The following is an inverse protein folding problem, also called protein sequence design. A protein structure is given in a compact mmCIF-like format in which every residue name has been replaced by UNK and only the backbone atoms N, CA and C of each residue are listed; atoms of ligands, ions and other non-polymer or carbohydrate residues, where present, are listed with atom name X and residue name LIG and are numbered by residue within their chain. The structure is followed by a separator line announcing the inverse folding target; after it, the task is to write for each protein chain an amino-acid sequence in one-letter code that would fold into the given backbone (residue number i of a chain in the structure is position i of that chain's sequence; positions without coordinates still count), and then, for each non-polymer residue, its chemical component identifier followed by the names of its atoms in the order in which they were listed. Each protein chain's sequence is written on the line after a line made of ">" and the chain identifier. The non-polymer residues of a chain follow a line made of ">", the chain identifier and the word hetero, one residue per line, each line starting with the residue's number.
data_IF_473486400792
#
_entry.id   IF_473486400792
#
_cell.length_a   1.000
_cell.length_b   1.000
_cell.length_c   1.000
_cell.angle_alpha   90.00
_cell.angle_beta   90.00
_cell.angle_gamma   90.00
#
_symmetry.space_group_name_H-M   'P 1'
#
loop_
_entity.id
_entity.type
_entity.pdbx_description
1 polymer ?
#
# COMPACT_ATOMS: atom_id res chain seq x y z
N UNK A 1 -10.28 19.05 18.27
CA UNK A 1 -10.44 18.13 17.98
C UNK A 1 -10.74 17.86 16.46
N UNK A 2 -9.80 16.83 16.14
CA UNK A 2 -9.64 16.44 14.88
C UNK A 2 -11.29 15.28 14.51
N UNK A 3 -11.15 15.57 13.77
CA UNK A 3 -12.72 15.08 12.66
C UNK A 3 -12.94 14.45 11.75
N UNK A 4 -13.15 13.40 11.83
CA UNK A 4 -13.04 12.24 10.69
C UNK A 4 -14.93 11.88 10.25
N UNK A 5 -14.15 12.30 8.83
CA UNK A 5 -15.23 11.66 7.58
C UNK A 5 -14.94 10.38 6.96
N UNK A 6 -15.70 9.75 7.73
CA UNK A 6 -15.00 8.26 6.93
C UNK A 6 -15.99 7.83 5.88
N UNK A 7 -16.88 8.80 4.97
CA UNK A 7 -17.83 8.36 3.68
C UNK A 7 -18.22 9.66 3.05
N UNK A 8 -17.48 10.16 1.98
CA UNK A 8 -18.04 11.60 1.20
C UNK A 8 -19.19 10.96 0.57
N UNK A 9 -20.31 12.17 0.79
CA UNK A 9 -21.53 12.02 0.04
C UNK A 9 -21.50 11.48 -0.88
N UNK A 10 -22.62 9.81 -1.21
CA UNK A 10 -22.51 9.12 -2.37
C UNK A 10 -24.11 9.76 -2.74
N UNK A 11 -24.09 10.46 -3.75
CA UNK A 11 -25.51 10.57 -4.64
C UNK A 11 -25.26 10.80 -5.97
N UNK A 12 -26.40 9.98 -6.53
CA UNK A 12 -25.92 9.48 -7.90
C UNK A 12 -25.92 10.57 -9.03
N UNK A 13 -25.92 11.95 -9.18
CA UNK A 13 -25.64 12.81 -9.52
C UNK A 13 -25.13 13.72 -9.15
N UNK A 14 -24.05 13.45 -8.05
CA UNK A 14 -23.22 14.42 -7.58
C UNK A 14 -21.39 14.14 -7.50
N UNK A 15 -20.82 15.11 -7.96
CA UNK A 15 -19.51 14.57 -7.93
C UNK A 15 -18.92 14.79 -6.67
N UNK A 16 -18.41 13.80 -6.09
CA UNK A 16 -17.73 13.77 -4.53
C UNK A 16 -16.80 14.88 -4.63
N UNK A 17 -15.78 14.90 -5.28
CA UNK A 17 -15.12 15.97 -5.11
C UNK A 17 -15.60 17.37 -4.99
N UNK A 18 -16.25 17.60 -5.94
CA UNK A 18 -16.81 18.89 -6.01
C UNK A 18 -17.70 19.44 -4.86
N UNK A 19 -18.18 18.34 -3.94
CA UNK A 19 -19.16 18.55 -3.04
C UNK A 19 -18.34 18.76 -1.60
N UNK A 20 -16.94 17.39 -1.09
CA UNK A 20 -16.02 18.28 -0.41
C UNK A 20 -15.37 19.38 -0.68
N UNK A 21 -14.97 19.92 -1.77
CA UNK A 21 -14.14 20.95 -2.43
C UNK A 21 -14.99 22.25 -1.39
N UNK A 22 -16.72 22.14 -1.29
CA UNK A 22 -17.62 23.09 -1.08
C UNK A 22 -17.39 23.04 -0.16
N UNK A 23 -17.30 21.81 0.88
CA UNK A 23 -17.28 21.68 2.83
C UNK A 23 -16.00 22.60 2.59
N UNK A 24 -14.72 22.20 2.31
CA UNK A 24 -13.71 22.84 2.62
C UNK A 24 -13.88 24.98 2.15
N UNK A 25 -14.10 25.06 1.24
CA UNK A 25 -14.32 26.64 0.87
C UNK A 25 -15.19 27.18 2.24
N UNK A 26 -16.55 26.59 2.57
CA UNK A 26 -17.13 27.07 3.87
C UNK A 26 -16.24 26.76 5.03
N UNK A 27 -15.61 26.19 5.35
CA UNK A 27 -14.89 26.19 6.58
C UNK A 27 -15.50 25.13 7.55
N UNK A 28 -16.59 23.95 6.86
CA UNK A 28 -17.22 22.99 7.18
C UNK A 28 -16.24 21.72 7.45
N UNK A 29 -16.00 21.52 9.04
CA UNK A 29 -15.32 20.12 9.20
C UNK A 29 -16.56 19.26 9.81
N UNK A 30 -17.17 18.50 9.09
CA UNK A 30 -18.80 17.81 9.52
C UNK A 30 -17.70 16.19 9.08
N UNK A 31 -18.27 15.53 9.75
CA UNK A 31 -17.98 13.79 9.19
C UNK A 31 -18.87 13.07 9.42
N UNK A 32 -19.07 11.96 7.65
CA UNK A 32 -20.30 11.40 8.01
C UNK A 32 -19.77 9.85 9.06
N UNK A 33 -20.46 8.75 9.26
CA UNK A 33 -20.47 7.38 9.83
C UNK A 33 -19.78 6.29 8.84
N UNK A 34 -18.93 5.48 9.07
CA UNK A 34 -18.48 4.63 8.33
C UNK A 34 -19.41 4.10 7.53
N UNK A 35 -19.14 3.25 6.38
CA UNK A 35 -20.08 2.72 6.00
C UNK A 35 -19.18 1.41 5.63
N UNK A 36 -20.61 0.50 5.44
CA UNK A 36 -19.45 -1.12 5.14
C UNK A 36 -19.97 -1.36 3.24
N UNK A 37 -20.12 -0.74 2.55
CA UNK A 37 -19.93 -0.10 1.22
C UNK A 37 -19.06 0.39 0.81
N UNK A 38 -17.98 0.40 -0.65
CA UNK A 38 -17.25 1.50 -1.04
C UNK A 38 -17.47 2.73 -1.09
N UNK A 39 -16.98 3.87 -0.57
CA UNK A 39 -16.91 5.35 -0.22
C UNK A 39 -16.19 5.64 -1.19
N UNK A 40 -16.54 7.21 -2.06
CA UNK A 40 -16.07 7.58 -3.29
C UNK A 40 -14.96 8.40 -2.29
N UNK A 41 -14.72 8.44 -0.89
CA UNK A 41 -13.47 9.27 -0.10
C UNK A 41 -13.75 9.14 1.22
N UNK A 42 -12.51 9.71 1.89
CA UNK A 42 -12.64 9.76 3.27
C UNK A 42 -11.59 11.29 3.54
N UNK A 43 -12.19 11.77 4.71
CA UNK A 43 -11.64 13.18 4.97
C UNK A 43 -10.54 13.30 6.28
N UNK A 44 -9.77 13.57 7.00
CA UNK A 44 -9.23 13.79 8.14
C UNK A 44 -9.41 15.29 8.46
N UNK A 45 -9.99 15.64 9.32
CA UNK A 45 -9.96 18.12 9.37
C UNK A 45 -9.05 17.47 10.71
N UNK A 46 -8.06 18.39 10.81
CA UNK A 46 -7.32 18.73 11.57
C UNK A 46 -7.65 20.32 11.93
N UNK A 47 -8.42 20.85 12.66
CA UNK A 47 -8.50 22.39 13.12
C UNK A 47 -7.51 22.66 13.51
N UNK A 48 -6.68 23.85 12.99
CA UNK A 48 -5.56 24.88 14.03
C UNK A 48 -5.75 26.40 13.83
N UNK A 49 -5.10 26.98 14.75
CA UNK A 49 -5.15 28.15 14.70
C UNK A 49 -3.60 28.90 14.65
N UNK A 50 -3.07 29.56 13.83
CA UNK A 50 -1.32 30.27 13.55
C UNK A 50 -1.57 31.90 14.09
N UNK A 51 -0.96 32.02 14.94
CA UNK A 51 -0.46 33.82 14.76
C UNK A 51 0.77 34.15 13.88
N UNK A 52 0.64 35.17 13.30
CA UNK A 52 1.46 35.76 12.37
C UNK A 52 2.86 35.10 12.40
N UNK A 53 3.86 34.86 11.51
CA UNK A 53 4.80 33.84 12.19
C UNK A 53 5.27 32.34 12.51
N UNK A 54 4.08 32.07 13.01
CA UNK A 54 4.17 30.62 13.49
C UNK A 54 3.51 29.80 12.65
N UNK A 55 4.32 28.25 12.93
CA UNK A 55 4.42 26.98 12.17
C UNK A 55 4.00 25.88 12.67
N UNK A 56 3.06 25.41 11.97
CA UNK A 56 2.95 23.99 12.70
C UNK A 56 3.17 22.99 12.05
N UNK A 57 3.48 22.20 12.33
CA UNK A 57 3.77 20.14 11.78
C UNK A 57 2.99 19.30 12.32
N UNK A 58 1.99 19.26 11.08
CA UNK A 58 1.15 17.78 10.95
C UNK A 58 1.22 16.73 10.37
N UNK A 59 1.92 15.66 11.01
CA UNK A 59 2.31 14.55 10.67
C UNK A 59 1.00 13.33 10.45
N UNK A 60 1.03 13.14 9.19
CA UNK A 60 0.24 12.00 8.71
C UNK A 60 0.95 10.63 8.50
N UNK A 61 -0.43 9.92 9.35
CA UNK A 61 0.29 7.95 8.81
C UNK A 61 -0.60 7.28 8.00
N UNK A 62 -0.05 7.02 7.07
CA UNK A 62 -1.22 5.87 6.74
C UNK A 62 -0.31 4.56 6.07
N UNK A 63 -1.39 3.65 7.15
CA UNK A 63 -1.15 2.74 6.92
C UNK A 63 -2.27 1.71 6.42
N UNK A 64 -1.92 0.60 5.39
CA UNK A 64 -2.58 -0.37 4.35
C UNK A 64 -2.21 -1.57 4.78
N UNK A 65 -3.49 -2.37 5.07
CA UNK A 65 -3.28 -3.48 5.21
C UNK A 65 -4.45 -4.63 4.44
N UNK A 66 -4.13 -5.39 3.33
CA UNK A 66 -4.80 -6.03 2.73
C UNK A 66 -4.81 -7.56 2.69
N UNK A 67 -4.81 -8.16 3.31
CA UNK A 67 -4.71 -9.86 3.71
C UNK A 67 -5.18 -10.43 2.50
N UNK A 68 -6.29 -10.45 1.90
CA UNK A 68 -7.13 -11.00 0.88
C UNK A 68 -6.91 -10.90 -0.86
N UNK A 69 -6.51 -11.63 -0.93
CA UNK A 69 -6.29 -10.75 -2.64
C UNK A 69 -7.48 -12.29 -3.23
N UNK A 70 -7.45 -11.73 -4.87
CA UNK A 70 -8.10 -12.83 -6.09
C UNK A 70 -7.00 -13.20 -6.25
N UNK A 71 -6.05 -12.90 -6.51
CA UNK A 71 -4.39 -13.36 -7.16
C UNK A 71 -4.54 -14.70 -6.90
N UNK A 72 -4.38 -15.41 -8.24
CA UNK A 72 -4.21 -17.18 -7.87
C UNK A 72 -2.97 -17.35 -8.12
N UNK A 73 -2.69 -18.46 -7.76
CA UNK A 73 -0.80 -18.77 -8.43
C UNK A 73 -1.21 -19.41 -9.46
N UNK A 74 -0.13 -19.50 -10.09
CA UNK A 74 0.09 -20.23 -11.42
C UNK A 74 -0.24 -21.53 -11.35
N UNK A 75 -0.30 -22.37 -12.91
CA UNK A 75 0.08 -23.56 -12.79
C UNK A 75 0.38 -24.75 -11.90
N UNK A 76 -0.09 -25.22 -10.95
CA UNK A 76 0.67 -25.93 -9.84
C UNK A 76 1.03 -27.13 -9.91
N UNK A 77 2.04 -27.95 -9.19
CA UNK A 77 2.25 -29.39 -9.18
C UNK A 77 0.79 -30.32 -8.96
N UNK A 78 0.43 -31.12 -9.48
CA UNK A 78 -0.70 -32.35 -8.96
C UNK A 78 -1.09 -32.07 -7.66
N UNK A 79 0.36 -32.71 -6.77
CA UNK A 79 -0.04 -32.42 -5.37
C UNK A 79 -0.90 -31.16 -4.75
N UNK A 80 -0.41 -30.13 -4.95
CA UNK A 80 -0.85 -28.77 -4.65
C UNK A 80 -2.55 -28.74 -5.66
N UNK A 81 -2.68 -29.25 -6.88
CA UNK A 81 -3.97 -29.33 -7.37
C UNK A 81 -5.01 -30.17 -6.28
N UNK A 82 -5.17 -31.18 -5.87
CA UNK A 82 -5.31 -32.00 -5.26
C UNK A 82 -5.54 -31.39 -3.64
N UNK A 83 -4.64 -30.78 -3.22
CA UNK A 83 -5.39 -30.06 -2.01
C UNK A 83 -6.13 -28.38 -2.31
N UNK A 84 -6.12 -27.86 -3.25
CA UNK A 84 -7.10 -26.76 -3.79
C UNK A 84 -8.22 -27.34 -4.11
N UNK A 85 -8.80 -28.60 -4.34
CA UNK A 85 -9.89 -29.39 -5.02
C UNK A 85 -10.47 -29.26 -3.42
N UNK A 86 -9.85 -29.98 -2.20
CA UNK A 86 -10.36 -29.58 -0.68
C UNK A 86 -10.48 -28.40 -0.26
N UNK A 87 -9.71 -27.24 -0.60
CA UNK A 87 -9.30 -26.10 0.02
C UNK A 87 -9.37 -24.96 -1.04
N UNK A 88 -10.81 -24.27 -2.23
CA UNK A 88 -10.30 -23.30 -2.82
C UNK A 88 -9.51 -22.27 -2.83
N UNK A 89 -9.11 -21.44 -1.32
CA UNK A 89 -8.69 -20.39 -1.04
C UNK A 89 -7.58 -20.70 -1.07
N UNK A 90 -6.78 -22.13 -1.02
CA UNK A 90 -5.50 -22.00 -0.93
C UNK A 90 -5.03 -21.89 -2.01
N UNK A 91 -5.41 -21.55 -3.40
CA UNK A 91 -5.24 -21.31 -4.84
C UNK A 91 -5.21 -19.45 -4.82
N UNK A 92 -5.36 -18.85 -3.70
CA UNK A 92 -5.17 -17.76 -3.83
C UNK A 92 -3.74 -17.16 -2.99
N UNK A 93 -3.06 -16.14 -3.69
CA UNK A 93 -1.93 -15.38 -2.96
C UNK A 93 -2.50 -14.94 -1.34
N UNK A 94 -1.76 -14.90 -1.11
CA UNK A 94 -1.43 -14.21 0.50
C UNK A 94 0.26 -13.54 1.01
N UNK A 95 -0.45 -12.34 0.98
CA UNK A 95 0.83 -11.50 1.19
C UNK A 95 1.40 -11.87 2.54
N UNK A 96 2.75 -12.02 2.40
CA UNK A 96 3.95 -12.01 3.03
C UNK A 96 3.82 -11.50 4.67
N UNK A 97 3.38 -9.58 4.51
CA UNK A 97 3.05 -8.74 6.16
C UNK A 97 1.82 -9.73 6.60
N UNK A 98 1.07 -10.13 6.03
CA UNK A 98 -0.50 -10.80 6.72
C UNK A 98 0.07 -12.11 7.39
N UNK A 99 1.55 -12.69 7.38
CA UNK A 99 1.93 -13.74 8.04
C UNK A 99 2.41 -13.09 9.57
N UNK A 100 2.59 -11.89 9.48
CA UNK A 100 2.97 -10.92 10.48
C UNK A 100 2.51 -9.82 11.21
N UNK A 101 1.51 -9.86 10.62
CA UNK A 101 0.17 -8.56 11.37
C UNK A 101 -1.03 -9.30 11.50
N UNK A 102 -2.08 -9.55 12.21
CA UNK A 102 -3.30 -9.75 11.82
C UNK A 102 -4.35 -8.52 11.69
N UNK A 103 -4.10 -7.54 11.58
CA UNK A 103 -5.05 -6.59 11.40
C UNK A 103 -4.17 -5.31 11.05
N UNK A 104 -4.88 -3.92 10.82
CA UNK A 104 -3.90 -2.89 10.68
C UNK A 104 -3.46 -2.04 11.85
N UNK A 105 -4.48 -2.44 12.75
CA UNK A 105 -3.62 -1.62 14.11
C UNK A 105 -2.34 -2.22 14.52
N UNK A 106 -1.98 -3.60 14.59
CA UNK A 106 -1.17 -3.82 14.54
C UNK A 106 0.33 -3.32 13.66
N UNK A 107 -0.20 -3.15 11.89
CA UNK A 107 0.89 -2.79 11.14
C UNK A 107 0.73 -1.37 11.99
N UNK A 108 -0.03 -0.31 12.46
CA UNK A 108 0.04 1.09 13.04
C UNK A 108 1.24 0.91 14.26
N UNK A 109 0.77 -0.17 15.04
CA UNK A 109 1.25 -0.26 16.46
C UNK A 109 2.96 -0.43 15.95
N UNK A 110 3.33 -1.05 15.04
CA UNK A 110 4.80 -1.87 14.50
C UNK A 110 5.19 -0.58 14.07
N UNK A 111 5.02 0.46 13.18
CA UNK A 111 5.32 1.69 12.28
C UNK A 111 5.49 2.60 13.78
N UNK A 112 4.88 3.12 14.40
CA UNK A 112 5.01 4.12 15.28
C UNK A 112 6.24 3.30 16.50
N UNK A 113 6.27 2.13 16.68
CA UNK A 113 7.04 1.44 17.79
C UNK A 113 8.82 1.58 17.00
N UNK A 114 8.26 1.39 15.90
CA UNK A 114 10.21 1.17 15.25
C UNK A 114 10.51 2.20 14.03
N UNK A 115 9.63 3.63 14.26
CA UNK A 115 9.85 4.56 13.47
C UNK A 115 11.57 5.10 13.55
N UNK A 116 11.88 5.19 14.16
CA UNK A 116 12.98 6.23 14.65
C UNK A 116 14.44 5.20 13.68
N UNK A 117 14.12 3.75 14.49
CA UNK A 117 15.29 2.43 13.66
C UNK A 117 15.09 2.89 11.84
N UNK A 118 13.55 2.52 11.60
CA UNK A 118 13.34 2.14 10.16
C UNK A 118 13.85 3.50 9.51
N UNK A 119 13.54 4.77 9.74
CA UNK A 119 14.03 5.81 9.12
C UNK A 119 15.61 5.91 9.10
N UNK A 120 16.23 5.56 10.26
CA UNK A 120 17.23 5.24 10.23
C UNK A 120 17.86 4.66 9.37
N UNK A 121 17.66 3.19 8.96
CA UNK A 121 17.81 2.55 8.09
C UNK A 121 17.74 3.06 6.56
N UNK A 122 16.92 3.44 6.16
CA UNK A 122 16.22 4.06 5.40
C UNK A 122 17.25 4.87 4.77
N UNK A 123 17.43 5.95 5.56
CA UNK A 123 18.69 7.12 5.59
C UNK A 123 20.22 6.66 5.20
N UNK A 124 20.20 5.67 5.83
CA UNK A 124 21.64 4.69 5.98
C UNK A 124 21.71 3.83 4.57
N UNK A 125 20.81 3.50 3.98
CA UNK A 125 20.30 3.11 2.67
C UNK A 125 20.92 4.03 1.44
N UNK A 126 19.97 4.96 1.46
CA UNK A 126 19.83 5.93 0.61
C UNK A 126 21.54 6.62 0.77
N UNK A 127 22.11 6.90 1.77
CA UNK A 127 23.33 7.76 1.93
C UNK A 127 24.30 6.79 1.12
N UNK A 128 24.32 5.28 1.74
CA UNK A 128 25.53 4.22 1.38
C UNK A 128 25.39 4.23 -0.17
N UNK A 129 24.14 3.97 -0.87
CA UNK A 129 23.43 3.44 -2.30
C UNK A 129 23.96 4.83 -3.41
N UNK A 130 23.90 6.24 -2.89
CA UNK A 130 24.04 7.91 -3.63
C UNK A 130 25.32 7.99 -2.96
N UNK A 131 26.22 7.40 -2.61
CA UNK A 131 28.03 7.39 -2.15
C UNK A 131 28.69 6.64 -3.01
N UNK A 132 28.18 5.15 -3.73
CA UNK A 132 28.96 4.56 -4.52
C UNK A 132 29.92 5.24 -5.32
N UNK A 133 30.97 4.54 -5.71
CA UNK A 133 31.85 4.57 -6.60
C UNK A 133 31.15 4.59 -7.74
N UNK A 134 30.31 4.24 -7.95
CA UNK A 134 30.12 3.69 -9.69
C UNK A 134 29.75 5.10 -10.15
N UNK A 135 30.08 4.82 -11.33
CA UNK A 135 29.19 6.48 -12.64
C UNK A 135 27.94 6.30 -11.88
N UNK A 136 27.58 7.80 -12.21
CA UNK A 136 26.56 8.63 -12.08
C UNK A 136 24.99 7.88 -12.71
N UNK A 137 25.18 7.30 -13.42
CA UNK A 137 24.36 6.57 -14.77
C UNK A 137 23.93 5.41 -14.35
N UNK A 138 24.86 4.69 -14.22
CA UNK A 138 24.85 3.44 -13.14
C UNK A 138 24.07 3.31 -11.79
N UNK A 139 24.16 4.16 -11.34
CA UNK A 139 23.59 4.15 -9.93
C UNK A 139 21.90 4.71 -10.32
N UNK A 140 21.58 5.64 -11.50
CA UNK A 140 20.66 6.20 -11.52
C UNK A 140 19.67 5.10 -12.54
N UNK A 141 20.20 4.13 -13.49
CA UNK A 141 19.75 3.48 -13.87
C UNK A 141 19.29 2.13 -12.54
N UNK A 142 19.91 2.26 -11.96
CA UNK A 142 20.19 0.78 -10.80
C UNK A 142 18.96 1.41 -9.83
N UNK A 143 18.89 2.98 -9.48
CA UNK A 143 18.04 3.26 -8.92
C UNK A 143 16.47 3.37 -9.73
N UNK A 144 16.45 3.13 -10.96
CA UNK A 144 14.91 3.25 -11.72
C UNK A 144 14.11 1.87 -11.50
N UNK A 145 15.22 1.23 -11.15
CA UNK A 145 14.68 -0.58 -11.78
C UNK A 145 14.41 -0.85 -10.20
N UNK A 146 14.96 -0.60 -8.56
CA UNK A 146 14.79 -0.54 -7.33
C UNK A 146 13.42 -0.63 -7.21
N UNK A 147 12.60 0.19 -7.75
CA UNK A 147 10.81 0.47 -7.73
C UNK A 147 9.97 -0.56 -8.37
N UNK A 148 10.43 -1.79 -9.10
CA UNK A 148 10.09 -2.59 -9.39
C UNK A 148 9.88 -3.98 -8.75
N UNK A 149 10.70 -4.17 -7.30
CA UNK A 149 10.38 -4.80 -5.93
C UNK A 149 9.09 -4.66 -5.28
N UNK A 150 8.71 -3.28 -4.89
CA UNK A 150 7.30 -2.83 -4.98
C UNK A 150 5.96 -2.43 -5.65
N UNK A 151 6.82 -3.41 -6.94
CA UNK A 151 5.59 -2.94 -8.04
C UNK A 151 4.68 -4.59 -7.81
N UNK A 152 3.19 -4.60 -8.39
CA UNK A 152 2.13 -5.60 -8.58
C UNK A 152 2.95 -6.71 -9.39
N UNK A 153 3.84 -6.34 -9.65
CA UNK A 153 4.43 -7.81 -10.94
C UNK A 153 5.76 -8.46 -9.89
N UNK A 154 5.92 -8.17 -8.53
CA UNK A 154 6.79 -8.72 -7.28
C UNK A 154 6.14 -9.37 -6.15
N UNK A 155 5.85 -10.32 -5.92
CA UNK A 155 4.82 -11.14 -4.79
C UNK A 155 5.86 -11.45 -4.03
N UNK A 156 5.84 -11.21 -2.96
CA UNK A 156 6.10 -11.66 -1.55
C UNK A 156 5.11 -12.69 -0.61
N UNK A 157 5.41 -14.17 -0.58
CA UNK A 157 4.04 -14.84 -0.33
C UNK A 157 4.20 -15.24 0.94
N UNK A 158 3.24 -15.99 1.93
CA UNK A 158 2.98 -15.83 2.88
C UNK A 158 4.00 -15.94 3.32
N UNK A 159 4.91 -17.51 3.10
CA UNK A 159 5.76 -17.87 3.68
C UNK A 159 7.42 -17.63 3.31
N UNK A 160 7.53 -16.49 3.13
CA UNK A 160 8.37 -15.49 2.52
C UNK A 160 8.92 -15.81 1.16
N UNK A 161 8.79 -16.82 0.29
CA UNK A 161 9.27 -16.80 -1.36
C UNK A 161 9.10 -15.59 -1.73
N UNK A 162 9.97 -15.18 -2.75
CA UNK A 162 9.40 -14.42 -3.52
C UNK A 162 8.74 -15.26 -5.36
N UNK A 163 7.76 -13.85 -5.42
CA UNK A 163 7.40 -14.42 -6.93
C UNK A 163 7.10 -13.13 -8.10
N UNK A 164 7.34 -13.55 -9.27
CA UNK A 164 7.80 -12.70 -10.30
C UNK A 164 6.81 -13.17 -11.46
N UNK A 165 6.54 -11.87 -11.76
CA UNK A 165 5.12 -12.11 -13.01
C UNK A 165 5.10 -11.33 -13.76
N UNK A 166 4.78 -11.25 -14.83
CA UNK A 166 4.64 -10.34 -16.26
C UNK A 166 3.64 -9.61 -16.22
N UNK A 167 2.55 -9.49 -15.80
CA UNK A 167 1.48 -8.93 -15.81
C UNK A 167 0.15 -9.40 -15.03
N UNK A 168 -1.01 -8.57 -14.48
CA UNK A 168 -1.90 -8.74 -13.90
C UNK A 168 -3.34 -9.02 -14.21
N UNK A 169 -2.78 -10.36 -14.59
CA UNK A 169 -4.45 -10.67 -14.83
C UNK A 169 -4.62 -11.70 -13.82
N UNK A 170 -5.99 -11.23 -12.67
CA UNK A 170 -6.67 -12.11 -11.77
C UNK A 170 -6.77 -13.82 -11.93
N UNK A 171 -7.00 -13.86 -13.04
CA UNK A 171 -7.71 -14.91 -13.49
C UNK A 171 -6.93 -16.11 -14.36
N UNK A 172 -5.78 -15.79 -14.44
CA UNK A 172 -4.84 -16.75 -14.88
C UNK A 172 -4.01 -17.06 -14.66
N UNK A 173 -3.69 -16.83 -13.16
CA UNK A 173 -2.27 -17.23 -12.04
C UNK A 173 -1.44 -16.43 -12.66
N UNK A 174 -0.26 -16.95 -11.77
CA UNK A 174 0.88 -15.65 -12.04
C UNK A 174 1.82 -16.61 -12.98
N UNK A 175 2.40 -15.77 -13.80
CA UNK A 175 3.66 -16.44 -14.89
C UNK A 175 4.62 -17.32 -13.83
N UNK A 176 5.49 -17.70 -14.14
CA UNK A 176 6.22 -18.73 -13.56
C UNK A 176 8.03 -17.86 -13.75
N UNK A 177 7.31 -16.56 -13.72
CA UNK A 177 8.72 -16.03 -14.16
C UNK A 177 8.57 -14.45 -14.82
N UNK A 178 9.60 -13.83 -14.18
CA UNK A 178 9.02 -12.33 -15.11
C UNK A 178 10.28 -12.26 -16.44
N UNK A 179 8.82 -11.87 -17.34
CA UNK A 179 9.76 -11.40 -18.36
C UNK A 179 11.00 -10.50 -17.97
N UNK A 180 12.32 -10.66 -19.03
CA UNK A 180 13.37 -9.95 -18.50
C UNK A 180 13.30 -8.58 -18.65
N UNK A 181 12.46 -8.03 -19.47
CA UNK A 181 12.07 -6.68 -19.46
C UNK A 181 11.50 -5.63 -18.58
N UNK A 182 11.04 -6.09 -17.82
CA UNK A 182 10.51 -6.46 -16.73
C UNK A 182 11.30 -5.83 -15.32
N UNK A 183 12.73 -6.61 -15.39
CA UNK A 183 13.80 -6.34 -14.71
C UNK A 183 14.96 -5.55 -15.01
N UNK A 184 15.38 -5.03 -16.26
CA UNK A 184 16.03 -4.33 -17.06
C UNK A 184 16.00 -2.50 -17.43
#
# INVERSE_FOLDING_TARGET
>A
DTVVDHCWFRGGWFDGLTMIWNKLENGAASGNAAVEKDAPGASLFVPFSLNPGQKKVIKLYMCWYVPNTKLKFGEVDPQFKAKVEKDPLLQFHKPWYSSRFANINEVAGFWRSNYEELHKKTQLFTKAFYNSTLPAEVIEAVAANLTILKSPTVLRQYDGRFWTWEGCGDNWGSCHGSCTHVWN
#
